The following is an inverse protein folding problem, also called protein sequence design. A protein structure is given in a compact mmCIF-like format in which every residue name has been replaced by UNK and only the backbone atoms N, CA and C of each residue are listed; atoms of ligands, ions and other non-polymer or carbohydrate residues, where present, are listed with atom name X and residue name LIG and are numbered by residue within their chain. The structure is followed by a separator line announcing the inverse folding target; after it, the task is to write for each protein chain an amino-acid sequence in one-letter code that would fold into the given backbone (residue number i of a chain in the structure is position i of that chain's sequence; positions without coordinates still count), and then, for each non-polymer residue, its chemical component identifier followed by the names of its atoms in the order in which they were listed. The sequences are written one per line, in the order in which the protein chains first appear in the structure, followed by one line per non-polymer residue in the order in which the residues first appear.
data_IF_193998215126
#
_entry.id   IF_193998215126
#
_cell.length_a   1.000
_cell.length_b   1.000
_cell.length_c   1.000
_cell.angle_alpha   90.00
_cell.angle_beta   90.00
_cell.angle_gamma   90.00
#
_symmetry.space_group_name_H-M   'P 1'
#
loop_
_entity.id
_entity.type
_entity.pdbx_description
1 polymer ?
#
# COMPACT_ATOMS: atom_id res chain seq x y z
N UNK A 1 26.36 9.06 14.67
CA UNK A 1 26.32 7.37 15.15
C UNK A 1 25.47 6.39 14.84
N UNK A 2 25.45 5.62 14.38
CA UNK A 2 24.37 4.46 13.90
C UNK A 2 23.49 4.11 14.83
N UNK A 3 21.96 4.40 14.20
CA UNK A 3 20.93 4.05 15.74
C UNK A 3 20.08 2.79 14.90
N UNK A 4 19.55 1.72 16.06
CA UNK A 4 19.08 0.54 16.00
C UNK A 4 17.29 1.30 15.57
N UNK A 5 17.05 1.00 14.59
CA UNK A 5 15.74 1.42 14.12
C UNK A 5 14.71 0.95 13.44
N UNK A 6 13.18 0.33 14.20
CA UNK A 6 12.37 -0.28 13.84
C UNK A 6 10.96 0.35 13.11
N UNK A 7 11.01 -0.23 12.29
CA UNK A 7 9.55 -0.05 11.48
C UNK A 7 8.41 -0.98 11.47
N UNK A 8 7.16 -0.04 12.02
CA UNK A 8 6.04 -0.95 12.11
C UNK A 8 5.03 -0.42 10.73
N UNK A 9 4.91 -0.79 9.95
CA UNK A 9 4.18 -1.07 8.20
C UNK A 9 3.43 -2.42 7.81
N UNK A 10 3.03 -1.60 6.75
CA UNK A 10 2.29 -3.25 6.22
C UNK A 10 3.36 -3.70 5.57
N UNK A 11 3.57 -4.97 6.10
CA UNK A 11 5.11 -5.87 5.22
C UNK A 11 4.11 -7.41 4.57
N UNK A 12 5.10 -7.68 4.16
CA UNK A 12 4.92 -9.23 3.19
C UNK A 12 3.81 -9.41 2.60
N UNK A 13 2.84 -8.39 2.43
CA UNK A 13 2.12 -8.18 1.67
C UNK A 13 2.07 -8.41 0.14
N UNK A 14 0.82 -9.30 -0.30
CA UNK A 14 0.42 -9.58 -1.47
C UNK A 14 -0.05 -8.01 -2.15
N UNK A 15 1.07 -6.72 -1.96
CA UNK A 15 0.37 -5.59 -2.71
C UNK A 15 1.32 -5.46 -3.37
N UNK A 16 1.56 -4.46 -4.96
CA UNK A 16 2.88 -4.12 -4.92
C UNK A 16 3.41 -3.08 -4.52
N UNK A 17 1.87 -1.88 -3.77
CA UNK A 17 2.43 -0.47 -3.40
C UNK A 17 2.78 -0.63 -2.15
N UNK A 18 2.29 -1.37 -1.18
CA UNK A 18 2.57 -1.84 0.12
C UNK A 18 3.73 -2.41 0.49
N UNK A 19 4.41 -3.30 -0.92
CA UNK A 19 5.38 -3.92 -0.40
C UNK A 19 6.70 -2.60 -0.86
N UNK A 20 6.65 -1.75 -1.92
CA UNK A 20 7.61 -0.71 -2.58
C UNK A 20 7.63 0.23 -1.51
N UNK A 21 6.91 0.61 -0.81
CA UNK A 21 6.31 2.03 0.26
C UNK A 21 7.32 1.07 1.37
N UNK A 22 7.05 0.00 2.00
CA UNK A 22 7.87 -0.84 2.92
C UNK A 22 9.41 -0.52 2.65
N UNK A 23 9.78 -1.15 1.39
CA UNK A 23 10.72 -1.00 0.99
C UNK A 23 11.80 0.29 1.02
N UNK A 24 11.10 1.27 0.65
CA UNK A 24 11.55 2.63 -0.09
C UNK A 24 12.07 3.08 1.47
N UNK A 25 11.45 2.72 2.87
CA UNK A 25 11.40 3.63 4.10
C UNK A 25 12.47 2.85 4.65
N UNK A 26 12.75 1.79 4.71
CA UNK A 26 14.03 0.70 5.63
C UNK A 26 14.94 1.03 4.29
N UNK A 27 14.90 1.07 3.06
CA UNK A 27 16.41 1.19 2.25
C UNK A 27 16.40 2.47 2.26
N UNK A 28 15.84 3.88 2.51
CA UNK A 28 16.31 5.35 3.10
C UNK A 28 17.50 5.08 4.39
N UNK A 29 16.27 4.42 5.32
CA UNK A 29 16.98 4.57 6.54
C UNK A 29 18.14 4.10 6.41
N UNK A 30 18.59 2.35 5.86
CA UNK A 30 19.67 1.62 5.97
C UNK A 30 21.01 2.18 5.34
N UNK A 31 20.31 2.98 4.52
CA UNK A 31 21.87 3.77 3.12
C UNK A 31 22.03 4.78 3.85
N UNK A 32 21.28 5.28 5.01
CA UNK A 32 22.00 6.42 6.09
C UNK A 32 23.36 5.69 6.79
N UNK A 33 23.02 4.59 7.19
CA UNK A 33 23.88 4.01 7.74
C UNK A 33 23.35 3.46 9.11
N UNK A 34 21.87 3.66 9.30
CA UNK A 34 21.63 2.93 10.31
C UNK A 34 21.26 1.08 10.23
N UNK A 35 20.95 0.46 11.97
CA UNK A 35 20.54 -1.07 11.94
C UNK A 35 19.26 -0.84 11.61
N UNK A 36 18.40 -0.97 10.87
CA UNK A 36 16.94 -0.90 10.21
C UNK A 36 16.28 -2.06 9.53
N UNK A 37 15.28 -2.54 10.23
CA UNK A 37 14.51 -3.55 10.46
C UNK A 37 12.60 -3.11 10.16
N UNK A 38 12.17 -4.10 9.72
CA UNK A 38 10.70 -3.94 9.73
C UNK A 38 10.46 -5.66 11.32
N UNK A 39 9.24 -4.62 11.63
CA UNK A 39 8.78 -5.63 12.71
C UNK A 39 7.89 -6.51 11.97
N UNK A 40 8.02 -7.69 12.01
CA UNK A 40 7.34 -8.60 11.75
C UNK A 40 6.28 -9.44 12.34
N UNK A 41 5.00 -8.58 12.26
CA UNK A 41 3.74 -9.19 13.15
C UNK A 41 3.21 -9.77 12.04
N UNK A 42 2.85 -10.73 12.12
CA UNK A 42 1.45 -11.52 11.42
C UNK A 42 0.24 -10.74 11.78
N UNK A 43 -0.31 -11.00 10.63
CA UNK A 43 -2.22 -10.60 10.78
C UNK A 43 -3.18 -11.61 10.77
N UNK A 44 -4.11 -11.38 11.08
CA UNK A 44 -4.70 -12.14 11.00
C UNK A 44 -5.72 -13.36 10.05
N UNK A 45 -5.10 -12.77 8.89
CA UNK A 45 -5.68 -13.31 7.27
C UNK A 45 -4.00 -14.58 7.29
N UNK A 46 -3.43 -14.37 7.93
CA UNK A 46 -1.59 -15.19 8.14
C UNK A 46 -2.18 -16.56 8.70
N UNK A 47 -1.93 -17.60 8.07
CA UNK A 47 -2.28 -19.18 8.73
C UNK A 47 -1.98 -19.72 10.25
N UNK A 48 -0.75 -19.12 10.29
CA UNK A 48 -0.10 -19.29 11.85
C UNK A 48 -0.20 -18.13 12.58
N UNK A 49 -1.19 -17.09 12.06
CA UNK A 49 -1.02 -16.06 13.06
C UNK A 49 -2.31 -16.67 14.22
N UNK A 50 -1.63 -16.52 15.54
CA UNK A 50 -2.42 -16.69 16.81
C UNK A 50 -2.75 -15.26 17.55
N UNK A 51 -4.38 -15.58 17.63
CA UNK A 51 -5.34 -14.87 18.03
C UNK A 51 -5.11 -14.43 19.70
N UNK A 52 -4.68 -13.16 20.45
CA UNK A 52 -5.05 -12.92 21.77
C UNK A 52 -5.83 -12.17 22.33
N UNK A 53 -6.50 -12.44 23.35
CA UNK A 53 -7.28 -12.20 24.07
C UNK A 53 -7.06 -10.67 24.72
N UNK A 54 -8.11 -9.72 24.41
CA UNK A 54 -7.69 -8.43 24.44
C UNK A 54 -7.32 -7.40 23.81
N UNK A 55 -6.45 -8.09 22.62
CA UNK A 55 -6.50 -6.80 21.08
C UNK A 55 -7.69 -7.21 20.54
N UNK A 56 -8.78 -6.78 20.91
CA UNK A 56 -10.14 -6.82 19.44
C UNK A 56 -10.11 -5.86 18.41
N UNK A 57 -10.18 -6.13 17.62
CA UNK A 57 -10.62 -5.08 16.42
C UNK A 57 -11.48 -4.45 16.97
N UNK A 58 -11.19 -3.37 18.15
CA UNK A 58 -11.87 -1.90 17.84
C UNK A 58 -13.11 -1.39 17.43
N UNK A 59 -12.94 -1.39 16.13
CA UNK A 59 -13.50 -1.14 14.85
C UNK A 59 -14.74 -2.28 14.56
N UNK A 60 -14.92 -2.98 14.85
CA UNK A 60 -16.92 -3.34 14.92
C UNK A 60 -17.73 -2.77 14.63
N UNK A 61 -17.60 -1.42 15.85
CA UNK A 61 -18.72 -0.75 15.79
C UNK A 61 -18.16 0.42 14.63
N UNK A 62 -16.67 0.73 13.70
CA UNK A 62 -16.61 1.95 12.44
C UNK A 62 -17.15 0.97 11.74
N UNK A 63 -17.36 -0.30 11.37
CA UNK A 63 -17.67 -1.14 9.93
C UNK A 63 -19.06 -0.98 9.70
N UNK A 64 -19.47 -0.78 8.64
CA UNK A 64 -21.27 -1.25 8.19
C UNK A 64 -21.39 -2.64 8.71
N UNK A 65 -22.74 -2.60 9.18
CA UNK A 65 -22.98 -3.92 9.33
C UNK A 65 -22.75 -5.13 8.37
N UNK A 66 -22.70 -4.88 7.38
CA UNK A 66 -22.66 -5.72 5.97
C UNK A 66 -20.97 -6.09 5.89
N UNK A 67 -20.24 -5.23 5.82
CA UNK A 67 -18.40 -5.76 6.31
C UNK A 67 -18.92 -6.40 7.66
N UNK A 68 -18.91 -6.21 8.80
CA UNK A 68 -18.96 -7.22 9.98
C UNK A 68 -19.70 -8.50 9.84
N UNK A 69 -20.94 -8.55 9.06
CA UNK A 69 -21.43 -9.99 8.66
C UNK A 69 -20.67 -10.30 7.79
N UNK A 70 -20.15 -9.70 6.87
CA UNK A 70 -18.92 -10.48 5.94
C UNK A 70 -17.72 -11.40 5.96
N UNK A 71 -17.22 -10.47 7.07
CA UNK A 71 -15.97 -11.15 7.84
C UNK A 71 -16.10 -11.94 8.81
N UNK A 72 -17.36 -12.06 9.35
CA UNK A 72 -17.64 -13.05 10.72
C UNK A 72 -18.08 -14.13 10.58
N UNK A 73 -18.92 -14.27 9.21
CA UNK A 73 -19.93 -15.26 9.19
C UNK A 73 -20.19 -15.63 7.92
N UNK A 74 -19.48 -14.64 6.68
CA UNK A 74 -19.10 -15.61 4.99
C UNK A 74 -18.27 -15.64 5.05
N UNK A 75 -17.03 -15.17 5.21
CA UNK A 75 -15.44 -15.73 5.23
C UNK A 75 -15.22 -17.29 5.62
N UNK A 76 -15.58 -17.53 7.19
CA UNK A 76 -15.42 -18.69 7.75
C UNK A 76 -16.76 -19.69 7.06
N UNK A 77 -17.48 -19.66 6.91
CA UNK A 77 -18.40 -20.52 6.03
C UNK A 77 -17.59 -20.86 5.04
N UNK A 78 -17.41 -20.14 3.78
CA UNK A 78 -16.89 -19.92 2.51
C UNK A 78 -15.28 -21.07 2.68
N UNK A 79 -14.72 -20.74 3.76
CA UNK A 79 -13.60 -21.33 4.36
C UNK A 79 -13.81 -22.89 4.75
N UNK A 80 -14.86 -22.53 5.88
CA UNK A 80 -15.50 -24.11 5.92
C UNK A 80 -16.31 -24.89 4.51
N UNK A 81 -16.87 -24.56 4.13
CA UNK A 81 -17.25 -25.19 2.80
C UNK A 81 -16.75 -25.49 1.96
N UNK A 82 -15.52 -24.53 1.53
CA UNK A 82 -14.35 -25.09 0.80
C UNK A 82 -13.51 -26.55 1.04
N UNK A 83 -13.38 -26.79 2.47
CA UNK A 83 -13.12 -27.26 3.36
C UNK A 83 -13.40 -28.73 3.42
N UNK A 84 -15.20 -28.52 3.38
CA UNK A 84 -15.75 -29.74 2.86
C UNK A 84 -16.04 -30.32 1.82
N UNK A 85 -16.11 -28.94 0.48
CA UNK A 85 -16.12 -29.51 -0.82
C UNK A 85 -14.83 -30.50 -1.10
N UNK A 86 -13.74 -30.11 -0.63
CA UNK A 86 -11.97 -30.79 -0.62
C UNK A 86 -11.74 -31.77 0.25
N UNK A 87 -13.18 -32.36 0.75
CA UNK A 87 -12.84 -33.96 1.70
C UNK A 87 -13.21 -35.26 0.45
N UNK A 88 -13.55 -35.04 -0.46
CA UNK A 88 -13.90 -36.34 -1.33
C UNK A 88 -12.91 -35.91 -2.13
N UNK A 89 -11.59 -36.14 -1.90
CA UNK A 89 -11.14 -37.72 -3.11
C UNK A 89 -9.79 -37.89 -2.24
N UNK A 90 -9.87 -39.23 -2.18
CA UNK A 90 -8.61 -40.49 -1.75
C UNK A 90 -7.84 -39.65 -0.94
N UNK A 91 -6.79 -39.85 0.12
CA UNK A 91 -5.89 -40.46 0.66
C UNK A 91 -4.33 -40.32 -0.93
N UNK A 92 -4.16 -39.11 -0.19
CA UNK A 92 -2.73 -39.61 -1.25
C UNK A 92 -1.53 -38.54 -0.91
N UNK A 93 -0.91 -37.89 -0.36
CA UNK A 93 0.14 -37.11 0.18
C UNK A 93 -0.39 -35.69 0.01
N UNK A 94 -0.62 -34.95 1.26
CA UNK A 94 -0.96 -33.71 1.64
C UNK A 94 0.49 -33.23 1.34
N UNK A 95 1.04 -32.68 0.00
CA UNK A 95 1.69 -31.84 -0.40
C UNK A 95 1.16 -29.98 -0.28
N UNK A 96 1.65 -29.51 0.81
CA UNK A 96 1.27 -28.75 1.15
C UNK A 96 1.30 -27.71 -0.32
N UNK A 97 -0.23 -26.64 -0.72
CA UNK A 97 -0.25 -26.13 -1.98
C UNK A 97 0.94 -25.56 -2.20
N UNK A 98 1.72 -25.62 -3.85
CA UNK A 98 2.95 -25.11 -4.06
C UNK A 98 2.27 -23.64 -4.24
N UNK A 99 3.01 -22.69 -3.48
CA UNK A 99 2.76 -21.20 -3.40
C UNK A 99 2.87 -21.10 -4.84
N UNK A 100 1.73 -19.73 -5.30
CA UNK A 100 1.53 -19.61 -6.84
C UNK A 100 2.99 -19.03 -7.11
N UNK A 101 3.41 -18.58 -7.98
CA UNK A 101 4.50 -18.07 -9.03
C UNK A 101 4.73 -16.64 -8.77
N UNK A 102 3.47 -16.20 -8.82
CA UNK A 102 4.03 -14.69 -7.93
C UNK A 102 3.70 -14.23 -6.61
N UNK A 103 3.28 -15.54 -5.44
CA UNK A 103 3.64 -15.29 -3.97
C UNK A 103 5.22 -15.40 -4.16
N UNK A 104 6.16 -16.29 -4.82
CA UNK A 104 7.04 -16.85 -5.01
C UNK A 104 8.10 -15.70 -5.10
N UNK A 105 7.48 -14.96 -6.02
CA UNK A 105 8.05 -13.17 -6.27
C UNK A 105 7.79 -12.35 -5.63
N UNK A 106 7.29 -12.10 -4.49
CA UNK A 106 6.72 -11.17 -3.33
C UNK A 106 7.43 -11.73 -2.13
N UNK A 107 7.60 -12.95 -2.54
CA UNK A 107 8.45 -13.84 -1.46
C UNK A 107 10.06 -13.59 -1.42
N UNK A 108 10.46 -13.30 -2.27
CA UNK A 108 12.04 -13.22 -3.07
C UNK A 108 12.26 -11.77 -2.93
N UNK A 109 11.35 -10.85 -3.33
CA UNK A 109 10.79 -9.44 -2.80
C UNK A 109 11.57 -9.05 -1.33
N UNK A 110 10.54 -9.61 -0.63
CA UNK A 110 10.46 -9.03 0.61
C UNK A 110 12.31 -9.95 1.02
N UNK A 111 13.06 -11.07 0.72
CA UNK A 111 14.36 -11.10 1.03
C UNK A 111 15.12 -10.48 1.40
N UNK A 112 15.31 -9.22 0.36
CA UNK A 112 15.85 -7.60 0.51
C UNK A 112 15.87 -7.36 1.68
N UNK A 113 14.80 -7.02 2.51
CA UNK A 113 13.94 -6.49 3.51
C UNK A 113 14.98 -7.28 4.91
N UNK A 114 15.73 -6.61 5.75
CA UNK A 114 15.47 -6.61 6.80
C UNK A 114 14.20 -6.88 7.74
N UNK A 115 14.20 -7.89 8.21
CA UNK A 115 13.25 -8.12 9.62
C UNK A 115 13.29 -8.63 10.77
N UNK A 116 12.50 -8.07 12.18
CA UNK A 116 12.72 -8.98 13.14
C UNK A 116 12.22 -10.42 13.11
N UNK A 117 12.68 -11.15 14.43
CA UNK A 117 11.92 -12.15 14.13
C UNK A 117 10.40 -12.53 14.03
N UNK A 118 9.97 -13.40 13.71
CA UNK A 118 7.96 -13.01 13.31
C UNK A 118 7.78 -13.63 14.50
N UNK A 119 6.61 -12.27 15.07
CA UNK A 119 6.10 -12.22 16.09
C UNK A 119 4.49 -12.67 15.74
N UNK A 120 4.17 -14.26 15.85
CA UNK A 120 2.80 -14.61 15.57
C UNK A 120 1.49 -14.37 16.15
N UNK A 121 1.86 -13.06 16.94
CA UNK A 121 0.55 -12.73 17.85
C UNK A 121 0.93 -11.35 18.56
N UNK A 122 -0.10 -10.47 18.91
CA UNK A 122 -0.05 -9.57 19.17
C UNK A 122 0.71 -9.76 21.05
N UNK A 123 0.18 -10.96 21.65
CA UNK A 123 0.24 -11.03 22.95
C UNK A 123 2.28 -11.42 22.84
N UNK A 124 2.65 -11.96 22.15
CA UNK A 124 4.13 -12.13 21.77
C UNK A 124 4.58 -11.39 21.54
N UNK A 125 4.56 -9.96 20.71
CA UNK A 125 4.91 -9.12 20.66
C UNK A 125 5.28 -8.05 21.67
N UNK A 126 4.00 -7.97 22.41
CA UNK A 126 4.08 -7.44 23.81
C UNK A 126 5.04 -7.96 24.82
N UNK A 127 4.50 -9.23 25.60
CA UNK A 127 5.53 -9.74 25.92
C UNK A 127 6.93 -9.54 25.88
N UNK A 128 7.47 -9.86 24.21
CA UNK A 128 8.94 -9.60 23.79
C UNK A 128 9.21 -8.28 22.94
N UNK A 129 8.89 -7.47 23.51
CA UNK A 129 8.97 -6.12 22.44
C UNK A 129 10.35 -6.05 22.11
N UNK A 130 11.33 -6.15 21.10
CA UNK A 130 12.04 -5.91 20.00
C UNK A 130 12.68 -4.66 20.48
N UNK A 131 14.13 -4.38 20.93
CA UNK A 131 14.39 -2.75 21.86
C UNK A 131 14.67 -2.08 20.37
N UNK A 132 14.46 -0.69 20.57
CA UNK A 132 15.67 0.25 19.12
C UNK A 132 15.72 1.62 20.13
N UNK A 133 16.31 2.40 18.93
CA UNK A 133 16.98 3.47 19.82
C UNK A 133 15.48 4.73 19.35
N UNK A 134 15.08 4.00 18.00
CA UNK A 134 13.58 4.47 17.30
C UNK A 134 12.47 3.50 16.69
N UNK A 135 11.72 4.27 17.12
CA UNK A 135 10.74 3.32 16.41
C UNK A 135 9.81 3.91 15.13
N UNK A 136 9.35 3.33 14.45
CA UNK A 136 8.60 4.49 13.38
C UNK A 136 7.27 3.89 13.01
N UNK A 137 6.09 4.58 12.75
CA UNK A 137 4.90 3.86 12.28
C UNK A 137 5.23 4.48 10.90
N UNK A 138 5.39 3.38 10.07
CA UNK A 138 5.76 3.71 8.47
C UNK A 138 3.97 3.68 8.14
N UNK A 139 4.31 4.12 6.90
CA UNK A 139 2.94 4.34 6.01
C UNK A 139 2.25 3.38 5.46
N UNK A 140 1.14 3.78 4.36
CA UNK A 140 -0.22 3.14 4.17
C UNK A 140 -0.99 3.54 5.08
N UNK A 141 -2.77 2.46 5.19
CA UNK A 141 -3.59 2.75 6.19
C UNK A 141 -3.80 2.27 7.30
N UNK A 142 -2.63 2.50 8.18
CA UNK A 142 -2.07 1.68 9.63
C UNK A 142 -3.12 1.98 10.68
N UNK A 143 -3.08 3.57 10.86
CA UNK A 143 -4.76 3.85 11.31
C UNK A 143 -5.86 4.06 11.14
N UNK A 144 -5.96 3.28 10.09
CA UNK A 144 -7.82 3.14 9.64
C UNK A 144 -8.52 2.04 10.62
N UNK A 145 -9.36 2.90 10.56
CA UNK A 145 -10.11 2.00 12.08
C UNK A 145 -11.15 1.44 11.80
N UNK A 146 -11.56 0.90 10.37
CA UNK A 146 -11.87 0.02 9.38
C UNK A 146 -11.62 -1.69 9.25
N UNK A 147 -10.20 -1.51 9.59
CA UNK A 147 -9.28 -2.59 8.68
C UNK A 147 -10.00 -3.72 10.02
N UNK A 148 -9.45 -5.22 9.86
CA UNK A 148 -9.78 -6.53 10.13
C UNK A 148 -8.88 -6.76 11.67
N UNK A 149 -8.00 -5.57 11.86
CA UNK A 149 -6.86 -6.04 12.64
C UNK A 149 -6.97 -4.90 13.89
N UNK A 150 -6.24 -5.44 14.90
CA UNK A 150 -5.80 -4.43 15.99
C UNK A 150 -4.90 -3.73 15.45
N UNK A 151 -5.22 -2.29 16.02
CA UNK A 151 -5.00 -1.30 15.98
C UNK A 151 -3.29 -0.66 16.80
N UNK A 152 -3.49 -1.02 17.68
CA UNK A 152 -2.64 -0.73 19.02
C UNK A 152 -1.22 -1.12 18.79
N UNK A 153 -0.80 -2.21 18.00
CA UNK A 153 0.41 -1.95 17.55
C UNK A 153 1.07 -1.29 16.97
N UNK A 154 0.03 -0.90 15.89
CA UNK A 154 0.60 0.13 14.70
C UNK A 154 0.61 1.49 15.21
N UNK A 155 0.17 1.70 16.67
CA UNK A 155 0.51 3.09 17.60
C UNK A 155 1.80 2.85 18.19
N UNK A 156 2.31 1.72 18.29
CA UNK A 156 3.63 1.74 18.80
C UNK A 156 2.62 1.59 20.33
N UNK A 157 2.00 0.74 20.75
CA UNK A 157 1.99 1.18 22.29
C UNK A 157 2.87 -0.53 23.20
N UNK A 158 3.31 -1.16 22.40
CA UNK A 158 3.99 -2.13 22.93
C UNK A 158 5.66 -1.54 23.38
N UNK A 159 5.45 -0.45 22.88
CA UNK A 159 7.06 0.39 23.34
C UNK A 159 7.16 0.92 24.47
N UNK A 160 8.27 0.74 25.37
CA UNK A 160 8.07 1.28 26.75
C UNK A 160 9.15 2.29 26.62
N UNK A 161 10.20 2.12 26.10
CA UNK A 161 11.61 2.92 25.79
C UNK A 161 11.72 3.11 24.68
N UNK A 162 12.46 4.35 24.28
CA UNK A 162 12.85 4.33 22.76
C UNK A 162 12.29 5.52 22.10
N UNK A 163 12.54 6.18 21.38
CA UNK A 163 11.73 7.00 20.24
C UNK A 163 10.46 6.62 19.20
N UNK A 164 9.45 7.44 19.11
CA UNK A 164 8.62 6.93 18.84
C UNK A 164 8.33 7.94 17.74
N UNK A 165 7.83 8.07 16.39
CA UNK A 165 7.36 8.83 15.18
C UNK A 165 6.27 7.86 14.56
N UNK A 166 5.53 8.59 13.62
CA UNK A 166 5.03 8.15 12.27
C UNK A 166 5.79 8.97 11.10
N UNK A 167 5.48 8.58 10.34
CA UNK A 167 6.09 8.84 8.69
C UNK A 167 5.01 8.60 7.79
N UNK A 168 4.59 9.57 7.09
CA UNK A 168 3.58 9.68 6.14
C UNK A 168 2.31 7.86 6.55
N UNK A 169 1.68 8.14 7.62
CA UNK A 169 1.02 7.30 7.84
C UNK A 169 -0.57 7.69 7.60
N UNK A 170 -0.89 6.93 7.16
CA UNK A 170 -2.55 7.04 6.71
C UNK A 170 -3.82 6.83 7.56
N UNK A 171 -5.11 7.64 7.74
CA UNK A 171 -5.69 7.13 8.47
C UNK A 171 -6.95 6.40 7.16
N UNK A 172 -7.00 6.59 6.38
CA UNK A 172 -7.95 6.42 4.72
C UNK A 172 -9.13 6.70 5.25
N UNK A 173 -9.66 7.06 6.05
CA UNK A 173 -11.45 7.35 6.29
C UNK A 173 -11.23 9.08 6.04
N UNK A 174 -12.49 9.85 5.87
CA UNK A 174 -12.81 10.90 5.97
C UNK A 174 -13.40 11.58 7.63
N UNK A 175 -13.81 10.52 7.76
CA UNK A 175 -14.50 10.53 9.52
C UNK A 175 -14.62 9.53 10.55
N UNK A 176 -13.90 10.12 12.19
CA UNK A 176 -13.81 8.73 13.01
C UNK A 176 -14.61 8.69 14.32
N UNK A 177 -15.28 8.56 14.98
CA UNK A 177 -16.09 8.50 15.84
C UNK A 177 -15.35 9.11 17.27
N UNK A 178 -16.10 9.28 18.39
CA UNK A 178 -15.49 9.97 19.14
C UNK A 178 -14.70 8.75 20.48
N UNK A 179 -15.61 7.90 20.04
CA UNK A 179 -14.47 6.10 20.80
C UNK A 179 -13.35 6.26 20.22
N UNK A 180 -13.31 6.28 18.83
CA UNK A 180 -11.71 5.98 17.97
C UNK A 180 -11.02 7.28 18.28
N UNK A 181 -11.30 8.37 18.25
CA UNK A 181 -10.63 10.02 18.64
C UNK A 181 -9.98 9.46 20.35
N UNK A 182 -10.55 9.19 21.34
CA UNK A 182 -10.82 9.05 22.79
C UNK A 182 -9.54 8.18 22.18
N UNK A 183 -9.56 7.02 22.00
CA UNK A 183 -8.28 5.63 21.82
C UNK A 183 -6.89 6.28 20.97
N UNK A 184 -6.95 6.91 19.98
CA UNK A 184 -6.38 8.03 19.06
C UNK A 184 -5.22 8.98 20.08
N UNK A 185 -5.98 9.62 20.66
CA UNK A 185 -5.85 10.68 21.59
C UNK A 185 -4.37 10.31 22.83
N UNK A 186 -5.24 8.85 23.21
CA UNK A 186 -4.30 8.07 24.29
C UNK A 186 -2.88 7.28 23.99
N UNK A 187 -2.77 6.60 22.22
CA UNK A 187 -1.86 6.46 21.69
C UNK A 187 -0.90 7.44 20.92
N UNK A 188 -1.42 8.39 20.91
CA UNK A 188 -0.76 9.09 20.03
C UNK A 188 0.06 10.49 20.97
N UNK A 189 -0.46 10.05 22.29
CA UNK A 189 0.43 10.98 23.37
C UNK A 189 1.68 10.99 23.35
N UNK A 190 2.24 9.26 23.71
CA UNK A 190 3.87 9.04 23.70
C UNK A 190 4.34 9.39 22.33
N UNK A 191 3.63 9.92 21.25
CA UNK A 191 4.67 10.34 19.92
C UNK A 191 5.51 10.96 20.30
N UNK A 192 6.86 11.14 19.54
CA UNK A 192 8.21 12.10 19.78
C UNK A 192 7.68 13.40 18.77
N UNK A 193 7.19 12.42 17.24
CA UNK A 193 6.91 13.45 16.29
C UNK A 193 5.31 12.20 15.72
N UNK A 194 5.12 13.26 14.89
CA UNK A 194 4.28 13.20 14.21
C UNK A 194 3.83 13.53 12.38
N UNK A 195 3.94 12.61 11.60
CA UNK A 195 3.62 12.86 10.15
C UNK A 195 2.77 12.13 9.89
N UNK A 196 1.87 12.67 8.97
CA UNK A 196 0.88 11.70 8.18
C UNK A 196 1.27 11.94 6.37
N UNK A 197 0.16 11.02 5.44
CA UNK A 197 0.20 11.25 4.53
C UNK A 197 -0.78 12.02 3.58
N UNK A 198 -1.79 12.67 4.28
CA UNK A 198 -3.07 13.52 3.58
C UNK A 198 -3.47 14.21 4.61
N UNK A 199 -3.61 15.55 4.18
CA UNK A 199 -4.21 16.61 4.85
C UNK A 199 -5.17 16.44 5.90
N UNK A 200 -6.30 15.75 5.31
CA UNK A 200 -7.63 15.09 5.84
C UNK A 200 -7.09 14.61 7.43
N UNK A 201 -5.94 13.60 7.44
CA UNK A 201 -5.41 12.62 8.47
C UNK A 201 -4.88 14.07 9.53
N UNK A 202 -4.42 14.61 8.64
CA UNK A 202 -3.43 16.02 9.67
C UNK A 202 -4.72 16.65 10.33
N UNK A 203 -5.73 17.10 10.20
CA UNK A 203 -7.20 17.92 10.39
C UNK A 203 -7.81 16.72 11.06
N UNK A 204 -8.12 15.81 10.92
CA UNK A 204 -8.58 14.82 12.07
C UNK A 204 -7.93 14.88 12.83
N UNK A 205 -6.46 14.53 12.88
CA UNK A 205 -5.68 14.28 14.37
C UNK A 205 -5.09 15.84 15.16
N UNK A 206 -4.68 16.45 14.29
CA UNK A 206 -4.14 17.78 15.23
C UNK A 206 -5.13 18.46 16.31
N UNK A 207 -6.55 17.95 16.08
CA UNK A 207 -7.57 18.60 17.24
C UNK A 207 -6.88 17.49 18.77
N UNK A 208 -6.34 16.02 18.77
CA UNK A 208 -6.12 14.97 19.47
C UNK A 208 -5.03 15.52 20.11
N UNK A 209 -3.66 15.76 19.87
CA UNK A 209 -2.77 16.14 20.00
C UNK A 209 -2.17 17.67 20.23
N UNK A 210 -1.22 17.96 21.06
CA UNK A 210 -0.96 19.18 21.10
C UNK A 210 0.61 19.46 20.30
N UNK A 211 1.20 18.40 19.94
CA UNK A 211 2.45 18.90 19.24
C UNK A 211 1.99 19.04 17.37
N UNK A 212 3.12 19.52 16.91
CA UNK A 212 2.53 19.87 15.37
C UNK A 212 2.50 19.12 14.47
N UNK A 213 1.09 18.10 13.92
CA UNK A 213 1.67 17.37 13.01
C UNK A 213 2.02 17.48 11.49
N UNK A 214 2.80 16.84 10.99
CA UNK A 214 3.96 17.06 9.88
C UNK A 214 3.08 15.94 8.72
N UNK A 215 3.34 16.79 7.17
CA UNK A 215 2.52 16.27 6.46
C UNK A 215 3.85 15.92 5.46
N UNK A 216 4.13 14.55 5.11
CA UNK A 216 4.91 14.01 4.53
C UNK A 216 4.46 13.04 3.34
N UNK A 217 5.27 13.02 2.35
CA UNK A 217 4.88 12.01 0.81
C UNK A 217 4.80 10.83 1.38
N UNK A 218 4.82 10.17 0.53
CA UNK A 218 4.63 8.17 0.34
C UNK A 218 6.49 8.01 0.67
N UNK A 219 6.59 7.22 1.39
CA UNK A 219 8.08 6.57 1.60
C UNK A 219 8.37 6.36 0.19
N UNK A 220 7.88 5.99 -0.65
CA UNK A 220 8.10 6.33 -2.55
C UNK A 220 9.20 6.71 -3.07
N UNK A 221 8.78 8.49 -2.51
CA UNK A 221 9.44 9.34 -2.91
C UNK A 221 10.63 9.76 -2.07
N UNK A 222 11.18 8.77 -1.43
CA UNK A 222 12.65 9.06 -0.62
C UNK A 222 13.87 8.38 -1.54
N UNK A 223 13.50 7.66 -2.42
CA UNK A 223 14.01 6.92 -3.20
C UNK A 223 14.10 7.81 -4.51
N UNK A 224 15.06 7.88 -5.54
CA UNK A 224 15.24 8.35 -6.53
C UNK A 224 14.28 7.71 -8.07
N UNK A 225 14.01 8.31 -8.86
CA UNK A 225 13.74 7.73 -9.98
C UNK A 225 15.06 6.44 -10.91
N UNK A 226 16.12 7.02 -10.54
CA UNK A 226 17.39 6.04 -11.25
C UNK A 226 17.11 4.78 -10.24
N UNK A 227 16.84 4.62 -9.17
CA UNK A 227 16.47 3.71 -8.28
C UNK A 227 15.62 2.90 -8.11
N UNK A 228 14.60 3.45 -8.71
CA UNK A 228 13.28 2.60 -8.78
C UNK A 228 13.72 2.21 -10.43
N UNK A 229 14.27 2.49 -11.65
CA UNK A 229 14.51 1.91 -12.98
C UNK A 229 15.78 0.64 -12.49
N UNK A 230 16.24 1.36 -11.42
CA UNK A 230 17.81 -0.02 -11.28
C UNK A 230 16.93 -1.31 -11.04
N UNK A 231 16.26 -1.39 -9.86
CA UNK A 231 14.95 -2.04 -9.52
C UNK A 231 14.21 -2.91 -10.01
N UNK A 232 13.28 -2.21 -11.32
CA UNK A 232 12.58 -3.00 -12.20
C UNK A 232 13.30 -4.15 -12.69
N UNK A 233 12.38 -5.05 -13.14
CA UNK A 233 12.97 -6.58 -14.11
C UNK A 233 13.40 -5.82 -15.43
N UNK A 234 13.80 -6.61 -16.17
CA UNK A 234 13.98 -6.97 -17.41
C UNK A 234 12.33 -6.52 -17.85
N UNK A 235 12.43 -6.50 -19.30
CA UNK A 235 10.81 -6.18 -20.18
C UNK A 235 9.99 -7.23 -20.06
N UNK A 236 8.55 -7.51 -19.75
CA UNK A 236 8.18 -8.62 -19.39
C UNK A 236 6.87 -9.19 -20.45
N UNK A 237 6.81 -8.41 -21.10
CA UNK A 237 6.23 -7.96 -22.94
C UNK A 237 6.66 -7.83 -23.62
N UNK A 238 7.10 -8.78 -24.58
CA UNK A 238 7.23 -8.29 -25.89
C UNK A 238 6.26 -7.26 -26.80
N UNK A 239 6.66 -6.64 -27.21
CA UNK A 239 5.73 -5.15 -28.29
C UNK A 239 5.73 -4.10 -27.16
N UNK A 240 4.69 -3.34 -28.01
CA UNK A 240 4.11 -2.17 -27.39
C UNK A 240 2.68 -2.83 -26.73
N UNK A 241 2.14 -1.86 -25.48
CA UNK A 241 1.00 -2.87 -24.99
C UNK A 241 0.42 -1.04 -23.93
N UNK A 242 -0.91 -1.46 -23.62
CA UNK A 242 -0.95 -0.87 -22.40
C UNK A 242 -1.63 -1.65 -21.49
N UNK A 243 -1.17 -0.93 -20.14
CA UNK A 243 -0.85 -1.53 -19.37
C UNK A 243 -2.12 -1.16 -18.15
N UNK A 244 -3.33 -2.49 -18.00
CA UNK A 244 -4.51 -1.71 -16.99
C UNK A 244 -4.12 -2.36 -15.70
N UNK A 245 -3.84 -1.49 -14.53
CA UNK A 245 -3.95 -1.62 -13.13
C UNK A 245 -4.77 -1.08 -11.84
N UNK A 246 -5.48 -1.98 -11.37
CA UNK A 246 -6.69 -1.54 -10.93
C UNK A 246 -6.62 -2.16 -9.23
N UNK A 247 -6.97 -1.46 -8.31
CA UNK A 247 -7.31 -1.46 -7.08
C UNK A 247 -8.42 -1.62 -6.74
N UNK A 248 -9.21 -2.85 -6.07
CA UNK A 248 -10.51 -2.82 -5.72
C UNK A 248 -11.35 -3.12 -6.76
N UNK A 249 -12.51 -2.33 -6.82
CA UNK A 249 -13.22 -2.42 -8.30
C UNK A 249 -12.60 -1.62 -9.44
N UNK A 250 -12.41 -2.01 -10.55
CA UNK A 250 -11.48 -1.55 -11.57
C UNK A 250 -12.55 -0.61 -12.73
N UNK A 251 -14.03 -0.85 -12.27
CA UNK A 251 -14.54 -0.91 -13.50
C UNK A 251 -14.93 0.78 -14.16
N UNK A 252 -14.56 1.69 -13.13
CA UNK A 252 -14.48 3.07 -13.57
C UNK A 252 -13.49 3.23 -14.80
N UNK A 253 -12.36 2.14 -15.30
CA UNK A 253 -11.31 2.20 -16.23
C UNK A 253 -11.13 1.75 -16.87
N UNK A 254 -12.19 0.40 -16.97
CA UNK A 254 -12.30 -0.26 -17.81
C UNK A 254 -12.39 -0.16 -19.58
N UNK A 255 -13.52 0.70 -19.79
CA UNK A 255 -14.18 1.34 -20.91
C UNK A 255 -13.50 2.05 -21.48
N UNK A 256 -12.67 3.24 -21.03
CA UNK A 256 -11.21 4.01 -20.99
C UNK A 256 -10.10 2.89 -22.23
N UNK A 257 -9.79 2.56 -20.71
CA UNK A 257 -9.08 1.15 -21.61
C UNK A 257 -8.90 0.48 -22.85
N UNK A 258 -10.18 0.04 -23.08
CA UNK A 258 -11.39 -0.79 -24.41
C UNK A 258 -11.00 0.29 -25.13
N UNK A 259 -11.23 1.50 -24.99
CA UNK A 259 -11.42 2.56 -25.95
C UNK A 259 -10.11 2.67 -26.64
N UNK A 260 -9.00 3.19 -26.08
CA UNK A 260 -7.80 2.93 -25.82
C UNK A 260 -6.91 1.99 -26.84
N UNK A 261 -7.38 0.68 -26.58
CA UNK A 261 -6.23 -0.58 -27.17
C UNK A 261 -7.22 -0.47 -28.77
N UNK A 262 -8.82 -0.32 -28.92
CA UNK A 262 -8.97 0.30 -30.55
C UNK A 262 -8.22 1.43 -31.04
N UNK A 263 -7.91 2.74 -30.35
CA UNK A 263 -7.29 3.72 -31.15
C UNK A 263 -6.09 3.58 -31.29
N UNK A 264 -5.34 2.99 -30.21
CA UNK A 264 -3.87 2.74 -30.24
C UNK A 264 -3.43 1.27 -31.46
N UNK A 265 -4.54 0.69 -31.59
CA UNK A 265 -4.03 -0.86 -32.10
C UNK A 265 -3.46 -1.98 -30.94
N UNK A 266 -3.47 -1.72 -29.58
CA UNK A 266 -2.56 -1.93 -28.34
C UNK A 266 -3.07 -3.03 -28.17
N UNK A 267 -2.79 -4.16 -27.39
CA UNK A 267 -3.24 -5.06 -26.73
C UNK A 267 -3.11 -4.57 -25.00
N UNK A 268 -4.54 -4.77 -24.36
CA UNK A 268 -4.18 -4.25 -23.28
C UNK A 268 -3.78 -5.59 -21.96
N UNK A 269 -2.84 -5.47 -21.60
CA UNK A 269 -2.39 -6.40 -20.34
C UNK A 269 -2.92 -6.02 -19.15
N UNK A 270 -3.07 -7.27 -18.05
CA UNK A 270 -3.41 -6.76 -16.84
C UNK A 270 -3.36 -8.32 -16.08
N UNK A 271 -3.21 -7.58 -15.07
CA UNK A 271 -2.95 -8.52 -14.05
C UNK A 271 -4.17 -9.44 -13.14
N UNK A 272 -5.31 -8.68 -13.27
CA UNK A 272 -6.23 -9.66 -12.61
C UNK A 272 -7.49 -9.85 -14.02
N UNK A 273 -8.36 -10.35 -13.52
CA UNK A 273 -9.85 -11.11 -14.38
C UNK A 273 -10.89 -10.84 -14.04
N UNK A 274 -11.20 -9.44 -13.31
CA UNK A 274 -12.51 -9.13 -12.88
C UNK A 274 -12.88 -8.24 -13.58
N UNK A 275 -12.63 -7.77 -14.76
CA UNK A 275 -12.97 -7.33 -16.03
C UNK A 275 -14.01 -8.52 -16.84
N UNK A 276 -13.34 -10.10 -16.69
CA UNK A 276 -14.37 -11.02 -17.32
C UNK A 276 -16.13 -11.15 -16.97
N UNK A 277 -16.01 -10.61 -15.56
CA UNK A 277 -17.64 -10.24 -15.08
C UNK A 277 -18.22 -9.24 -16.03
N UNK A 278 -17.90 -8.69 -16.87
CA UNK A 278 -19.02 -7.66 -17.76
C UNK A 278 -18.85 -8.61 -18.87
N UNK A 279 -17.90 -9.09 -19.39
CA UNK A 279 -18.04 -10.08 -20.62
C UNK A 279 -18.16 -9.59 -22.04
N UNK A 280 -17.91 -8.04 -22.18
CA UNK A 280 -17.46 -7.12 -22.99
C UNK A 280 -16.16 -6.70 -23.51
N UNK A 281 -14.70 -7.34 -22.57
CA UNK A 281 -13.45 -7.06 -22.60
C UNK A 281 -12.60 -8.44 -23.10
N UNK A 282 -12.02 -7.98 -24.06
CA UNK A 282 -10.66 -8.85 -24.34
C UNK A 282 -9.62 -8.24 -23.70
N UNK A 283 -8.91 -7.90 -22.49
CA UNK A 283 -8.12 -7.74 -22.03
C UNK A 283 -6.96 -9.24 -21.65
N UNK A 284 -5.51 -9.21 -21.98
CA UNK A 284 -4.86 -10.43 -21.81
C UNK A 284 -4.42 -10.39 -20.62
N UNK A 285 -3.93 -11.01 -19.48
CA UNK A 285 -3.70 -11.48 -18.07
C UNK A 285 -2.92 -12.07 -18.23
N UNK A 286 -1.65 -11.45 -17.51
CA UNK A 286 -0.07 -11.44 -16.95
C UNK A 286 -0.40 -11.56 -15.32
N UNK A 287 -0.16 -13.16 -15.03
CA UNK A 287 -0.62 -13.21 -13.17
C UNK A 287 0.57 -13.51 -13.02
N UNK A 288 1.84 -14.09 -13.33
CA UNK A 288 3.33 -14.06 -12.69
C UNK A 288 4.17 -13.36 -12.83
N UNK A 289 3.54 -11.99 -11.90
CA UNK A 289 4.40 -10.91 -11.37
C UNK A 289 4.37 -10.58 -9.84
N UNK A 290 5.47 -10.02 -9.34
CA UNK A 290 5.83 -9.86 -8.42
C UNK A 290 6.13 -7.82 -8.28
N UNK A 291 6.88 -7.54 -7.47
CA UNK A 291 6.86 -6.10 -7.78
C UNK A 291 8.10 -5.88 -8.45
N UNK A 292 9.01 -6.50 -9.03
CA UNK A 292 9.74 -5.88 -9.78
C UNK A 292 9.49 -5.86 -11.00
N UNK A 293 8.57 -7.25 -11.37
CA UNK A 293 8.06 -7.03 -13.16
C UNK A 293 6.91 -6.20 -12.61
N UNK A 294 6.24 -5.65 -11.99
CA UNK A 294 5.06 -4.69 -11.90
C UNK A 294 5.77 -3.39 -12.30
N UNK A 295 6.77 -3.03 -11.31
CA UNK A 295 7.73 -2.28 -12.20
C UNK A 295 8.04 -1.76 -13.54
N UNK A 296 8.32 -2.86 -14.18
CA UNK A 296 9.02 -3.27 -15.22
C UNK A 296 7.78 -3.13 -16.26
N UNK A 297 6.45 -3.29 -15.74
CA UNK A 297 5.50 -3.54 -16.69
C UNK A 297 4.82 -1.81 -17.18
N UNK A 298 5.01 -1.27 -15.75
CA UNK A 298 4.83 0.60 -15.77
C UNK A 298 5.76 0.82 -16.94
N UNK A 299 7.14 0.61 -16.64
CA UNK A 299 8.32 1.40 -17.20
C UNK A 299 8.21 1.38 -18.57
N UNK A 300 8.02 -0.06 -19.08
CA UNK A 300 8.12 -0.78 -20.74
C UNK A 300 6.34 -0.88 -21.37
N UNK A 301 5.40 0.35 -20.47
CA UNK A 301 3.90 0.75 -21.24
C UNK A 301 4.20 1.64 -22.07
N UNK A 302 3.19 1.04 -23.20
CA UNK A 302 3.33 2.76 -24.08
C UNK A 302 2.13 3.53 -23.20
N UNK A 303 1.74 2.81 -22.54
CA UNK A 303 0.07 3.97 -21.46
C UNK A 303 0.27 2.91 -20.92
N UNK A 304 0.20 3.84 -19.22
CA UNK A 304 -1.13 2.71 -17.72
C UNK A 304 -2.46 2.95 -18.01
N UNK A 305 -3.48 2.52 -17.62
CA UNK A 305 -4.73 3.08 -17.54
C UNK A 305 -4.78 2.02 -16.00
N UNK A 306 -5.15 3.54 -14.69
CA UNK A 306 -5.04 2.65 -13.20
C UNK A 306 -6.34 3.61 -12.72
N UNK A 307 -6.66 3.03 -11.58
CA UNK A 307 -7.36 3.73 -10.53
C UNK A 307 -6.43 3.59 -8.84
N UNK A 308 -5.12 3.40 -9.12
CA UNK A 308 -4.21 3.09 -7.90
C UNK A 308 -3.51 4.13 -7.94
N UNK A 309 -3.53 4.88 -6.05
CA UNK A 309 -2.05 5.76 -6.19
C UNK A 309 -1.14 5.58 -6.45
N UNK A 310 -0.18 4.06 -6.09
CA UNK A 310 0.84 3.89 -6.30
C UNK A 310 0.79 3.75 -7.68
N UNK A 311 -0.33 3.24 -8.71
CA UNK A 311 0.26 3.13 -10.18
C UNK A 311 0.52 4.55 -10.82
N UNK A 312 -0.46 5.75 -10.06
CA UNK A 312 -0.30 7.27 -10.66
C UNK A 312 1.71 7.18 -10.25
N UNK A 313 1.95 7.16 -9.10
CA UNK A 313 3.00 7.36 -8.48
C UNK A 313 4.19 7.16 -9.57
N UNK A 314 4.39 5.57 -9.68
CA UNK A 314 5.11 4.73 -10.22
C UNK A 314 4.94 5.22 -12.06
N UNK A 315 3.88 5.68 -12.46
CA UNK A 315 3.87 6.01 -13.80
C UNK A 315 4.88 7.99 -13.66
N UNK A 316 4.67 8.32 -12.62
CA UNK A 316 5.36 9.38 -12.55
C UNK A 316 6.54 9.21 -12.84
N UNK A 317 7.12 8.19 -12.25
CA UNK A 317 8.50 8.10 -11.73
C UNK A 317 9.10 7.32 -13.03
N UNK A 318 8.61 6.89 -13.56
CA UNK A 318 8.92 5.95 -14.66
C UNK A 318 8.34 6.49 -15.97
N UNK A 319 8.15 8.14 -15.91
CA UNK A 319 7.74 8.98 -17.28
C UNK A 319 6.76 8.52 -18.27
N UNK A 320 5.85 7.10 -17.60
CA UNK A 320 5.29 6.25 -18.66
C UNK A 320 3.79 6.97 -18.46
N UNK A 321 3.15 7.45 -20.04
CA UNK A 321 2.02 8.85 -20.17
C UNK A 321 0.72 7.59 -19.17
N UNK A 322 -0.05 7.78 -18.48
CA UNK A 322 -1.08 7.28 -17.83
C UNK A 322 -2.50 8.11 -18.00
N UNK A 323 -3.56 7.29 -17.67
CA UNK A 323 -4.64 8.37 -17.03
C UNK A 323 -5.03 7.52 -15.81
N UNK A 324 -6.06 7.79 -15.19
CA UNK A 324 -6.63 7.39 -14.03
C UNK A 324 -7.89 7.84 -13.30
N UNK A 325 -8.25 6.57 -13.24
CA UNK A 325 -10.27 6.70 -12.74
C UNK A 325 -9.63 6.87 -11.02
N UNK A 326 -11.12 7.40 -10.88
CA UNK A 326 -11.37 7.15 -9.54
C UNK A 326 -12.13 7.20 -8.81
N UNK A 327 -12.59 5.52 -8.18
CA UNK A 327 -13.81 5.13 -7.55
C UNK A 327 -14.06 5.96 -6.40
N UNK A 328 -15.46 5.88 -5.89
CA UNK A 328 -16.09 6.83 -4.71
C UNK A 328 -15.81 6.35 -3.85
N UNK A 329 -15.07 6.31 -3.24
CA UNK A 329 -14.12 5.82 -1.84
C UNK A 329 -12.46 6.08 -1.58
N UNK A 330 -11.48 6.47 -2.68
CA UNK A 330 -10.28 6.31 -2.63
C UNK A 330 -9.63 7.15 -3.32
N UNK A 331 -10.38 8.45 -3.67
CA UNK A 331 -9.83 9.63 -5.15
C UNK A 331 -8.81 10.34 -3.63
N UNK A 332 -9.77 11.21 -2.85
CA UNK A 332 -8.59 12.20 -2.67
C UNK A 332 -7.04 11.88 -2.49
N UNK A 333 -6.36 10.95 -2.16
CA UNK A 333 -5.04 10.60 -2.54
C UNK A 333 -4.73 10.62 -3.67
N UNK A 334 -5.71 10.07 -4.52
CA UNK A 334 -4.71 10.19 -5.69
C UNK A 334 -5.11 11.86 -6.72
N UNK A 335 -5.71 12.44 -6.54
CA UNK A 335 -6.56 13.88 -7.08
C UNK A 335 -5.37 14.97 -5.90
N UNK A 336 -5.06 14.53 -5.06
CA UNK A 336 -3.97 15.08 -3.87
C UNK A 336 -2.58 15.41 -4.48
N UNK A 337 -2.66 13.54 -5.11
CA UNK A 337 -0.82 13.77 -5.56
C UNK A 337 -1.01 14.44 -7.15
N UNK A 338 -2.26 14.81 -7.99
CA UNK A 338 -1.61 15.27 -8.89
C UNK A 338 -1.81 16.68 -9.20
N UNK A 339 -2.28 16.84 -7.65
CA UNK A 339 -2.55 18.96 -7.86
C UNK A 339 -0.89 18.80 -6.85
N UNK A 340 -0.21 18.05 -5.82
CA UNK A 340 1.12 18.27 -5.78
C UNK A 340 1.72 18.30 -7.14
N UNK A 341 1.47 17.72 -8.24
CA UNK A 341 2.92 17.67 -9.09
C UNK A 341 1.96 18.26 -10.63
N UNK A 342 1.03 19.15 -10.60
CA UNK A 342 0.45 19.77 -11.63
C UNK A 342 0.03 19.38 -12.81
N UNK A 343 -0.77 17.77 -12.04
CA UNK A 343 -1.21 16.57 -13.27
C UNK A 343 -2.19 16.00 -13.17
N UNK A 344 -3.30 16.96 -12.53
CA UNK A 344 -4.91 16.81 -12.27
C UNK A 344 -5.96 16.79 -13.43
N UNK A 345 -5.04 17.36 -15.44
CA UNK A 345 -5.71 16.45 -16.50
C UNK A 345 -5.55 15.18 -16.65
N UNK A 346 -4.35 14.90 -15.82
CA UNK A 346 -4.88 13.46 -16.17
C UNK A 346 -6.10 12.15 -15.45
N UNK A 347 -6.81 13.10 -14.98
CA UNK A 347 -7.82 12.18 -14.15
C UNK A 347 -8.84 12.43 -15.02
N UNK A 348 -9.67 10.86 -15.30
CA UNK A 348 -10.49 10.55 -16.26
C UNK A 348 -12.08 11.31 -15.61
N UNK A 349 -12.62 12.24 -16.16
CA UNK A 349 -13.57 12.58 -15.63
C UNK A 349 -14.76 11.88 -16.55
N UNK A 350 -16.11 11.71 -15.10
CA UNK A 350 -17.29 10.90 -15.63
C UNK A 350 -17.83 11.33 -17.04
N UNK A 351 -17.65 12.21 -16.94
CA UNK A 351 -18.04 13.33 -18.34
C UNK A 351 -17.47 13.37 -19.67
N UNK A 352 -16.83 13.16 -19.40
CA UNK A 352 -15.67 13.24 -20.70
C UNK A 352 -14.64 12.31 -20.76
N UNK A 353 -15.26 10.98 -20.96
CA UNK A 353 -14.82 9.41 -21.16
C UNK A 353 -14.21 9.63 -23.43
N UNK A 354 -14.69 10.16 -23.68
CA UNK A 354 -14.40 10.76 -25.00
C UNK A 354 -12.94 11.47 -25.13
N UNK A 355 -12.56 12.01 -24.04
CA UNK A 355 -11.23 12.54 -24.74
C UNK A 355 -9.88 11.58 -24.78
N UNK A 356 -10.02 11.09 -26.02
CA UNK A 356 -9.32 10.45 -27.10
C UNK A 356 -7.78 10.61 -26.69
N UNK A 357 -7.32 11.73 -26.34
CA UNK A 357 -5.82 12.07 -26.39
C UNK A 357 -5.16 12.27 -25.09
N UNK A 358 -4.36 11.53 -24.19
CA UNK A 358 -3.59 11.31 -23.46
C UNK A 358 -2.81 12.93 -23.26
N UNK A 359 -3.49 13.89 -22.40
CA UNK A 359 -2.42 15.06 -22.25
C UNK A 359 -1.21 14.92 -22.23
N UNK A 360 -0.09 15.78 -22.57
CA UNK A 360 1.34 15.53 -22.44
C UNK A 360 1.16 15.73 -20.78
N UNK A 361 2.54 15.20 -20.06
CA UNK A 361 2.88 15.71 -19.08
C UNK A 361 3.71 16.04 -18.93
N UNK A 362 4.10 17.12 -18.06
CA UNK A 362 5.72 18.05 -18.16
C UNK A 362 6.06 17.04 -17.03
N UNK A 363 7.04 16.48 -17.75
CA UNK A 363 7.63 15.53 -16.69
C UNK A 363 9.16 16.01 -15.61
N UNK A 364 9.19 17.14 -16.70
CA UNK A 364 10.62 17.90 -16.11
C UNK A 364 10.50 18.94 -14.59
N UNK A 365 8.96 19.38 -14.86
CA UNK A 365 8.09 20.03 -13.55
C UNK A 365 7.50 19.04 -12.70
N UNK A 366 7.35 18.00 -13.23
CA UNK A 366 7.12 16.60 -12.32
C UNK A 366 7.81 16.24 -11.12
N UNK A 367 9.14 15.54 -12.02
CA UNK A 367 10.22 15.36 -11.24
C UNK A 367 10.78 16.29 -10.23
N UNK A 368 10.51 17.31 -10.74
CA UNK A 368 11.02 18.57 -9.31
C UNK A 368 10.16 18.87 -8.30
N UNK A 369 8.82 18.67 -8.47
CA UNK A 369 7.88 18.99 -7.90
C UNK A 369 8.05 17.55 -6.67
N UNK A 370 8.33 16.26 -6.91
CA UNK A 370 8.59 15.37 -6.81
C UNK A 370 9.53 15.04 -5.94
N UNK A 371 10.77 15.90 -6.29
CA UNK A 371 12.14 15.73 -5.41
C UNK A 371 11.97 16.80 -4.52
N UNK A 372 11.28 17.65 -4.38
CA UNK A 372 10.93 18.48 -3.12
C UNK A 372 10.03 17.88 -2.11
N UNK A 373 9.06 16.97 -2.49
CA UNK A 373 8.25 16.18 -1.85
C UNK A 373 9.26 15.36 -1.15
N UNK A 374 10.02 14.61 -1.74
CA UNK A 374 10.96 13.92 -1.30
C UNK A 374 12.08 13.99 -0.03
N UNK A 375 12.43 15.49 -0.62
CA UNK A 375 13.13 16.13 0.06
C UNK A 375 12.68 16.79 1.52
N UNK A 376 11.34 17.14 1.33
CA UNK A 376 10.89 17.59 2.80
C UNK A 376 10.54 16.42 3.63
N UNK A 377 10.21 15.35 3.23
CA UNK A 377 9.87 14.20 3.99
C UNK A 377 11.83 13.42 4.63
N UNK A 378 12.46 13.44 3.57
CA UNK A 378 14.07 13.18 3.87
C UNK A 378 14.30 13.68 5.27
N UNK A 379 13.63 15.25 5.30
CA UNK A 379 14.16 16.56 6.14
C UNK A 379 13.63 16.04 7.14
N UNK A 380 12.30 15.41 7.17
CA UNK A 380 11.54 14.98 8.53
C UNK A 380 12.25 13.96 9.19
N UNK A 381 12.95 13.10 8.60
CA UNK A 381 13.48 11.62 9.15
C UNK A 381 14.87 12.12 9.78
N UNK A 382 15.52 12.99 8.97
CA UNK A 382 16.97 13.39 9.63
C UNK A 382 16.93 14.25 10.39
N UNK A 383 15.24 14.50 11.48
CA UNK A 383 15.48 15.24 12.28
C UNK A 383 15.46 14.51 13.36
N UNK A 384 15.12 12.88 13.35
CA UNK A 384 15.30 11.64 14.52
C UNK A 384 16.37 10.91 14.07
N UNK A 385 16.37 10.66 13.22
CA UNK A 385 17.84 10.07 12.49
C UNK A 385 19.33 10.39 13.36
#
# INVERSE_FOLDING_TARGET
MSKKVLIMTVQKAPNFGACLQAYALWKYISDLGHDCKIIDLLRPYHSDFVYTKGFDTFCKKERSWFLNFRIEYVRPFRKKLRNIFHKDTNNYNRTIPSKSFSQKLFDEFNEQVKYTKTYRSIGDLYSNPPQADLYITGSDQLWNPTQPYALEPYFLTFVKQGKKISYATSIGVAHISKYVKRKFALWLKSYDAISVREPEAASLLQPLVQKQISECCDPTFLLSKESWEKLASKRQIEGKYIFLFTVGDGSSVFDYAETMSKKLNLPVITNKDDFKNFGKYSFKIKRDIGPLEWLALIRDAEMVVTNSFHGCVFCLFMHTPFRVGISNNRGSRITNLLRLVHSEVLLLDNNNNNELNVPPVDFEETDKCMKELGQKGQSYLLQYL
#
